data_IF_933923004268
#
_entry.id   IF_933923004268
#
_cell.length_a   1.000
_cell.length_b   1.000
_cell.length_c   1.000
_cell.angle_alpha   90.00
_cell.angle_beta   90.00
_cell.angle_gamma   90.00
#
_symmetry.space_group_name_H-M   'P 1'
#
loop_
_entity.id
_entity.type
_entity.pdbx_description
1 polymer ?
#
# COMPACT_ATOMS: atom_id res chain seq x y z
N UNK A 1 17.48 22.97 2.15
CA UNK A 1 17.05 22.08 2.91
C UNK A 1 15.97 21.51 2.44
N UNK A 2 16.53 20.47 1.64
CA UNK A 2 15.30 19.15 1.20
C UNK A 2 14.39 19.17 2.17
N UNK A 3 13.07 19.53 2.43
CA UNK A 3 12.20 19.06 3.39
C UNK A 3 11.78 17.26 3.30
N UNK A 4 12.71 16.93 4.30
CA UNK A 4 11.71 15.36 4.02
C UNK A 4 10.76 14.96 4.73
N UNK A 5 9.71 13.97 4.07
CA UNK A 5 8.57 13.45 4.41
C UNK A 5 7.76 14.48 3.83
N UNK A 6 7.70 15.30 3.17
CA UNK A 6 6.53 16.49 2.89
C UNK A 6 6.18 15.40 1.08
N UNK A 7 6.97 15.08 0.88
CA UNK A 7 6.28 13.97 -0.57
C UNK A 7 6.77 12.48 -0.99
N UNK A 8 5.48 12.27 -0.31
CA UNK A 8 5.41 10.13 -0.40
C UNK A 8 6.09 10.02 -1.87
N UNK A 9 5.37 10.76 -3.01
CA UNK A 9 6.07 10.34 -4.56
C UNK A 9 7.37 10.27 -4.47
N UNK A 10 8.03 11.51 -4.02
CA UNK A 10 9.81 11.95 -4.63
C UNK A 10 10.25 10.47 -3.46
N UNK A 11 9.83 10.51 -1.78
CA UNK A 11 10.52 9.73 -1.43
C UNK A 11 10.86 8.39 -1.85
N UNK A 12 9.58 7.49 -2.05
CA UNK A 12 9.78 6.08 -2.37
C UNK A 12 9.59 6.09 -3.92
N UNK A 13 8.73 6.51 -5.04
CA UNK A 13 7.99 5.80 -5.94
C UNK A 13 8.21 6.36 -7.24
N UNK A 14 9.65 7.71 -7.31
CA UNK A 14 10.36 7.87 -8.49
C UNK A 14 11.56 7.67 -8.83
N UNK A 15 12.25 7.22 -10.04
CA UNK A 15 13.62 7.13 -10.14
C UNK A 15 14.45 7.26 -9.85
N UNK A 16 14.30 8.74 -8.95
CA UNK A 16 15.57 9.32 -8.24
C UNK A 16 15.08 9.49 -6.75
N UNK A 17 14.34 8.38 -6.12
CA UNK A 17 13.28 8.48 -4.77
C UNK A 17 15.02 8.92 -3.69
N UNK A 18 14.22 9.78 -2.82
CA UNK A 18 15.22 9.56 -1.47
C UNK A 18 16.01 8.56 -0.39
N UNK A 19 14.57 7.81 -0.74
CA UNK A 19 15.23 6.41 0.18
C UNK A 19 15.70 4.81 -1.54
N UNK A 20 16.31 4.43 -0.91
CA UNK A 20 16.88 3.43 -1.53
C UNK A 20 15.28 1.77 -0.98
N UNK A 21 16.27 1.17 -1.84
CA UNK A 21 15.05 -0.56 -1.08
C UNK A 21 15.31 -0.92 -0.21
N UNK A 22 16.44 -0.54 0.65
CA UNK A 22 16.65 -1.29 2.08
C UNK A 22 15.47 -0.40 2.89
N UNK A 23 15.23 0.48 2.76
CA UNK A 23 14.71 1.90 3.22
C UNK A 23 13.16 1.55 3.02
N UNK A 24 12.63 1.03 1.87
CA UNK A 24 11.46 0.47 1.46
C UNK A 24 10.99 -0.51 2.37
N UNK A 25 12.39 -1.34 2.01
CA UNK A 25 12.08 -3.15 2.42
C UNK A 25 11.72 -2.90 4.29
N UNK A 26 12.18 -1.63 5.07
CA UNK A 26 12.71 -1.70 6.50
C UNK A 26 10.49 -0.47 6.37
N UNK A 27 10.15 -0.20 6.03
CA UNK A 27 9.08 0.27 6.00
C UNK A 27 8.18 -0.07 5.13
N UNK A 28 8.15 -0.43 4.58
CA UNK A 28 6.87 -1.48 4.18
C UNK A 28 7.10 -2.90 4.40
N UNK A 29 8.01 -3.34 5.09
CA UNK A 29 7.99 -4.84 5.10
C UNK A 29 7.76 -5.60 3.49
N UNK A 30 8.08 -5.13 2.48
CA UNK A 30 8.11 -5.76 1.22
C UNK A 30 8.87 -4.96 0.49
N UNK A 31 9.67 -5.87 -0.56
CA UNK A 31 10.33 -4.99 -1.84
C UNK A 31 9.48 -4.39 -2.94
N UNK A 32 10.23 -3.45 -3.31
CA UNK A 32 9.32 -2.56 -4.26
C UNK A 32 8.31 -3.18 -5.40
N UNK A 33 9.08 -4.12 -5.90
CA UNK A 33 8.58 -4.91 -6.96
C UNK A 33 6.72 -5.71 -6.54
N UNK A 34 7.39 -6.08 -5.37
CA UNK A 34 6.08 -6.86 -4.53
C UNK A 34 4.37 -5.94 -4.13
N UNK A 35 5.22 -4.80 -3.95
CA UNK A 35 4.30 -3.58 -3.74
C UNK A 35 3.58 -3.13 -4.80
N UNK A 36 4.35 -2.84 -5.93
CA UNK A 36 3.96 -2.54 -7.55
C UNK A 36 3.06 -3.43 -7.96
N UNK A 37 3.24 -4.83 -8.25
CA UNK A 37 2.15 -6.15 -7.46
C UNK A 37 1.11 -5.67 -7.38
N UNK A 38 0.91 -5.63 -5.88
CA UNK A 38 -0.12 -5.64 -5.15
C UNK A 38 -0.77 -4.12 -5.80
N UNK A 39 -0.04 -3.45 -5.80
CA UNK A 39 -0.61 -1.87 -6.11
C UNK A 39 -1.44 -2.43 -7.22
N UNK A 40 -1.06 -2.79 -8.45
CA UNK A 40 -1.66 -3.42 -9.62
C UNK A 40 -2.42 -4.21 -9.75
N UNK A 41 -2.17 -5.43 -8.98
CA UNK A 41 -3.45 -6.36 -8.63
C UNK A 41 -4.85 -5.40 -8.22
N UNK A 42 -4.67 -5.40 -6.74
CA UNK A 42 -5.86 -4.29 -6.34
C UNK A 42 -6.95 -3.08 -6.80
N UNK A 43 -5.47 -2.43 -8.11
CA UNK A 43 -6.34 -1.20 -8.67
C UNK A 43 -7.15 -1.70 -9.88
N UNK A 44 -6.73 -2.84 -10.65
CA UNK A 44 -7.66 -3.68 -10.78
C UNK A 44 -8.55 -4.53 -10.61
N UNK A 45 -8.47 -4.97 -8.90
CA UNK A 45 -10.11 -5.11 -8.69
C UNK A 45 -11.20 -5.05 -8.19
N UNK A 46 -10.42 -3.28 -8.01
CA UNK A 46 -11.22 -2.03 -6.78
C UNK A 46 -11.02 -0.87 -7.69
N UNK A 47 -11.76 -0.09 -8.62
CA UNK A 47 -12.09 1.32 -8.80
C UNK A 47 -11.36 2.00 -7.87
N UNK A 48 -12.28 2.10 -6.69
CA UNK A 48 -11.72 2.63 -5.26
C UNK A 48 -10.42 3.19 -4.99
N UNK A 49 -9.39 2.10 -5.21
CA UNK A 49 -8.03 2.28 -5.27
C UNK A 49 -6.70 2.97 -6.54
N UNK A 50 -8.24 3.56 -7.82
CA UNK A 50 -7.86 4.13 -8.72
C UNK A 50 -8.10 5.55 -8.28
N UNK A 51 -6.64 6.49 -8.99
CA UNK A 51 -7.06 7.91 -8.89
C UNK A 51 -8.60 7.95 -9.92
N UNK A 52 -8.99 8.94 -9.15
CA UNK A 52 -10.24 9.87 -10.04
C UNK A 52 -10.55 11.17 -9.55
N UNK A 53 -10.92 11.79 -10.38
CA UNK A 53 -11.91 13.63 -9.96
C UNK A 53 -12.96 13.14 -8.82
N UNK A 54 -13.19 14.08 -7.83
CA UNK A 54 -14.68 13.76 -7.37
C UNK A 54 -15.97 14.72 -8.01
N UNK A 55 -17.01 14.65 -7.68
CA UNK A 55 -17.97 15.17 -8.31
C UNK A 55 -17.64 16.93 -8.45
N UNK A 56 -16.59 17.60 -7.92
CA UNK A 56 -16.34 18.85 -7.58
C UNK A 56 -15.42 19.07 -8.51
N UNK A 57 -14.98 17.77 -9.53
CA UNK A 57 -14.02 17.98 -10.43
C UNK A 57 -12.10 17.83 -9.33
N UNK A 58 -12.45 17.85 -8.25
CA UNK A 58 -11.15 17.78 -7.64
C UNK A 58 -10.18 16.27 -7.68
N UNK A 59 -8.83 16.32 -8.00
CA UNK A 59 -8.74 15.15 -8.24
C UNK A 59 -8.07 14.34 -6.83
N UNK A 60 -8.83 13.33 -6.60
CA UNK A 60 -8.47 12.52 -5.28
C UNK A 60 -6.66 12.20 -5.20
N UNK A 61 -6.76 10.76 -4.24
CA UNK A 61 -5.84 10.64 -3.68
C UNK A 61 -5.41 9.49 -4.55
N UNK A 62 -3.73 9.23 -4.91
CA UNK A 62 -2.86 7.99 -5.79
C UNK A 62 -3.56 6.96 -5.22
N UNK A 63 -3.21 5.89 -5.99
CA UNK A 63 -3.17 4.23 -5.45
C UNK A 63 -1.85 4.55 -4.12
N UNK A 64 -0.66 4.83 -4.74
CA UNK A 64 0.94 4.60 -3.72
C UNK A 64 0.27 5.32 -2.43
N UNK A 65 -0.71 6.55 -2.65
CA UNK A 65 -1.02 6.90 -1.28
C UNK A 65 -1.88 6.56 -0.51
N UNK A 66 -3.32 5.82 -1.24
CA UNK A 66 -4.08 4.64 -0.28
C UNK A 66 -3.34 3.59 0.00
N UNK A 67 -2.27 2.77 -0.56
CA UNK A 67 -1.32 1.77 -0.15
C UNK A 67 -0.31 1.82 0.72
N UNK A 68 0.33 3.26 0.59
CA UNK A 68 1.10 3.19 1.72
C UNK A 68 1.25 3.38 2.92
N UNK A 69 -0.54 3.82 3.24
CA UNK A 69 -1.09 4.25 4.74
C UNK A 69 -1.74 2.95 4.85
N UNK A 70 -2.43 2.23 4.09
CA UNK A 70 -3.03 0.30 4.85
C UNK A 70 -1.85 -0.25 4.71
N UNK A 71 -0.53 -0.23 4.08
CA UNK A 71 0.44 -0.87 4.30
C UNK A 71 1.27 -0.35 5.80
N UNK A 72 1.23 0.27 5.74
CA UNK A 72 1.89 1.27 7.46
C UNK A 72 1.25 1.01 8.00
N UNK A 73 -0.45 1.16 8.55
CA UNK A 73 -1.00 0.53 9.47
C UNK A 73 -1.13 -1.09 9.90
N UNK A 74 -0.62 -1.71 8.69
CA UNK A 74 -1.01 -3.06 8.88
C UNK A 74 0.88 -3.86 9.43
N UNK A 75 1.63 -2.97 8.82
CA UNK A 75 2.78 -2.89 9.27
C UNK A 75 3.14 -2.75 10.34
N UNK A 76 3.07 -1.97 11.43
CA UNK A 76 3.12 -1.49 12.66
C UNK A 76 2.52 -1.80 13.75
N UNK A 77 1.08 -2.10 13.11
CA UNK A 77 -0.28 -1.64 14.22
C UNK A 77 -0.31 -0.69 14.14
N UNK A 78 -0.24 0.69 13.66
CA UNK A 78 -0.18 1.75 14.04
C UNK A 78 -2.19 2.28 13.73
N UNK A 79 -2.69 3.54 14.60
CA UNK A 79 -3.25 3.90 14.58
C UNK A 79 -3.47 4.76 12.81
N UNK A 80 -4.66 4.49 12.69
CA UNK A 80 -4.93 5.94 10.87
C UNK A 80 -4.70 7.21 11.31
N UNK A 81 -4.69 7.90 12.92
CA UNK A 81 -4.18 8.77 13.40
C UNK A 81 -2.46 9.18 12.97
N UNK A 82 -1.78 7.89 13.03
CA UNK A 82 -0.16 7.97 13.17
C UNK A 82 0.15 8.16 11.83
N UNK A 83 -0.46 7.68 10.70
CA UNK A 83 -0.53 7.14 9.37
C UNK A 83 -0.99 8.46 8.50
N UNK A 84 -2.50 8.99 8.91
CA UNK A 84 -2.38 10.46 8.47
C UNK A 84 -1.22 11.76 8.33
N UNK A 85 -0.38 11.53 9.52
CA UNK A 85 0.61 12.68 9.49
C UNK A 85 1.40 12.01 8.68
N UNK A 86 1.39 10.77 7.62
CA UNK A 86 2.67 10.94 7.29
C UNK A 86 2.37 10.76 5.78
N UNK A 87 0.92 10.44 5.46
CA UNK A 87 0.15 10.50 4.21
C UNK A 87 -0.59 11.70 3.55
N UNK A 88 -1.17 12.63 4.81
CA UNK A 88 -2.21 13.74 4.65
C UNK A 88 -3.46 13.03 4.57
N UNK A 89 -3.92 12.04 4.87
CA UNK A 89 -4.79 11.27 4.64
C UNK A 89 -6.23 11.09 5.82
N UNK A 90 -7.30 11.73 5.24
CA UNK A 90 -8.59 11.70 6.40
C UNK A 90 -8.61 10.29 7.24
N UNK A 91 -8.59 10.12 8.15
CA UNK A 91 -8.90 8.52 9.16
C UNK A 91 -9.95 7.89 8.48
N UNK A 92 -11.58 8.81 8.04
CA UNK A 92 -12.46 7.31 7.22
C UNK A 92 -11.96 6.99 5.71
N UNK A 93 -11.12 8.01 5.21
CA UNK A 93 -10.45 7.50 4.01
C UNK A 93 -9.67 6.35 4.26
N UNK A 94 -8.95 6.58 5.25
CA UNK A 94 -7.59 5.27 5.84
C UNK A 94 -8.60 4.07 6.36
N UNK A 95 -9.41 4.10 6.92
CA UNK A 95 -10.54 3.15 7.43
C UNK A 95 -10.90 2.26 6.31
N UNK A 96 -11.46 3.17 5.27
CA UNK A 96 -12.19 2.15 4.51
C UNK A 96 -11.33 2.12 3.40
N UNK A 97 -9.90 2.49 2.91
CA UNK A 97 -9.11 1.93 2.21
C UNK A 97 -8.21 0.31 2.65
N UNK A 98 -8.46 0.40 4.26
CA UNK A 98 -8.07 -0.82 4.80
C UNK A 98 -8.88 -1.98 5.08
N UNK A 99 -10.08 -1.80 5.14
CA UNK A 99 -11.23 -2.42 4.84
C UNK A 99 -11.18 -3.34 3.51
N UNK A 100 -11.33 -2.53 2.49
CA UNK A 100 -11.35 -3.10 1.18
C UNK A 100 -10.03 -2.89 0.44
N UNK A 101 -8.91 -2.88 0.87
CA UNK A 101 -7.56 -4.16 1.00
C UNK A 101 -7.32 -5.02 1.54
N UNK A 102 -7.95 -5.39 2.70
CA UNK A 102 -8.22 -6.82 3.31
C UNK A 102 -8.80 -7.36 2.10
N UNK A 103 -10.10 -7.12 2.34
CA UNK A 103 -11.18 -7.84 1.39
C UNK A 103 -10.73 -7.90 -0.40
N UNK A 104 -10.34 -7.12 -0.72
CA UNK A 104 -9.15 -7.95 -2.24
C UNK A 104 -8.12 -8.36 -1.92
N UNK A 105 -7.10 -8.35 -0.98
CA UNK A 105 -6.30 -9.01 -0.37
C UNK A 105 -6.58 -10.45 -0.46
N UNK A 106 -7.55 -10.81 0.46
CA UNK A 106 -8.48 -12.06 0.50
C UNK A 106 -8.84 -13.00 -0.46
N UNK A 107 -9.29 -11.61 -1.50
CA UNK A 107 -10.39 -12.54 -2.14
C UNK A 107 -9.04 -12.77 -3.18
N UNK A 108 -8.31 -11.79 -4.28
CA UNK A 108 -7.09 -12.09 -4.77
C UNK A 108 -6.36 -13.25 -4.17
N UNK A 109 -5.47 -13.56 -3.45
CA UNK A 109 -4.73 -13.84 -2.46
C UNK A 109 -4.58 -15.36 -2.13
N UNK A 110 -6.14 -15.62 -1.90
CA UNK A 110 -6.38 -16.70 -1.03
C UNK A 110 -6.22 -18.06 -1.47
N UNK A 111 -6.74 -18.07 -2.90
CA UNK A 111 -6.18 -19.17 -3.35
C UNK A 111 -4.83 -19.65 -3.45
N UNK A 112 -3.83 -19.03 -3.54
CA UNK A 112 -2.39 -19.03 -3.79
C UNK A 112 -1.34 -18.64 -2.98
N UNK A 113 -2.03 -18.08 -1.62
CA UNK A 113 -1.17 -17.90 -0.27
C UNK A 113 -1.66 -17.91 1.08
N UNK A 114 -3.21 -17.75 1.15
CA UNK A 114 -3.80 -17.60 2.60
C UNK A 114 -4.52 -19.13 3.05
N UNK A 115 -4.28 -20.13 2.05
CA UNK A 115 -4.92 -21.39 1.92
C UNK A 115 -3.99 -22.08 3.01
N UNK A 116 -4.48 -22.83 3.09
CA UNK A 116 -3.54 -24.37 3.82
C UNK A 116 -1.96 -24.63 2.61
N UNK A 117 -1.17 -24.59 3.52
CA UNK A 117 0.06 -25.02 2.73
C UNK A 117 0.45 -26.75 1.99
N UNK A 118 0.29 -26.48 0.93
CA UNK A 118 0.33 -27.92 0.16
C UNK A 118 1.85 -28.39 0.42
N UNK A 119 2.28 -29.89 0.49
CA UNK A 119 3.69 -30.20 0.62
C UNK A 119 4.87 -29.32 -0.46
N UNK A 120 3.83 -29.29 -1.59
CA UNK A 120 5.37 -28.48 -2.39
C UNK A 120 5.25 -26.92 -1.69
N UNK A 121 4.59 -26.28 -1.44
CA UNK A 121 4.64 -24.89 -1.10
C UNK A 121 5.80 -25.39 0.86
N UNK A 122 5.38 -26.41 1.34
CA UNK A 122 6.29 -26.47 2.03
C UNK A 122 8.43 -26.54 1.46
N UNK A 123 8.23 -27.81 0.69
CA UNK A 123 9.42 -27.50 0.00
C UNK A 123 10.30 -26.22 -0.54
N UNK A 124 9.12 -25.42 -0.89
CA UNK A 124 9.62 -24.14 -1.64
C UNK A 124 10.42 -23.20 -0.26
N UNK A 125 9.89 -23.51 1.05
CA UNK A 125 10.23 -22.68 2.12
C UNK A 125 11.73 -23.58 2.64
N UNK A 126 11.49 -25.02 2.61
CA UNK A 126 13.25 -25.42 2.93
C UNK A 126 14.10 -25.32 1.99
#
# INVERSE_FOLDING_TARGET
MHSRGKNLLEDYFVPTSLYSDVDFRRRFRMQPHLFNKVMHDICNYDVYFVQKCDAAGVLGLLPEQKLTAVIRMLAYGASANQVDEIVQMGKSIMLEALVRFCQAVETLYTRDYLRRPTPRDLQRLL
#
